data_IF_088683263391
#
_entry.id   IF_088683263391
#
_cell.length_a   1.000
_cell.length_b   1.000
_cell.length_c   1.000
_cell.angle_alpha   90.00
_cell.angle_beta   90.00
_cell.angle_gamma   90.00
#
_symmetry.space_group_name_H-M   'P 1'
#
loop_
_entity.id
_entity.type
_entity.pdbx_description
1 polymer ?
#
# COMPACT_ATOMS: atom_id res chain seq x y z
N UNK A 1 22.02 35.77 -5.56
CA UNK A 1 20.63 35.59 -5.67
C UNK A 1 20.58 34.35 -6.01
N UNK A 2 19.14 33.41 -5.21
CA UNK A 2 18.84 32.10 -5.13
C UNK A 2 17.71 32.38 -5.49
N UNK A 3 17.68 30.96 -7.04
CA UNK A 3 16.46 31.04 -7.35
C UNK A 3 16.11 29.70 -7.35
N UNK A 4 15.33 29.12 -6.60
CA UNK A 4 14.45 27.66 -6.60
C UNK A 4 13.46 27.25 -7.26
N UNK A 5 13.43 26.08 -8.61
CA UNK A 5 12.77 25.43 -8.84
C UNK A 5 12.09 24.34 -8.52
N UNK A 6 10.32 24.63 -8.44
CA UNK A 6 9.78 23.49 -7.91
C UNK A 6 8.93 23.16 -9.09
N UNK A 7 9.55 21.61 -10.07
CA UNK A 7 8.88 21.19 -10.47
C UNK A 7 7.55 20.42 -10.30
N UNK A 8 6.44 20.01 -11.01
CA UNK A 8 5.50 19.24 -10.25
C UNK A 8 5.06 18.73 -11.50
N UNK A 9 5.35 18.34 -12.76
CA UNK A 9 5.27 17.53 -13.91
C UNK A 9 6.06 15.95 -13.13
N UNK A 10 5.43 15.21 -14.41
CA UNK A 10 6.30 13.65 -13.98
C UNK A 10 7.55 13.39 -14.93
N UNK A 11 7.95 13.96 -15.35
CA UNK A 11 9.34 13.80 -15.76
C UNK A 11 10.01 13.25 -17.20
N UNK A 12 8.76 13.35 -17.33
CA UNK A 12 8.54 12.62 -19.23
C UNK A 12 9.45 13.54 -20.20
N UNK A 13 10.36 12.78 -21.24
CA UNK A 13 11.42 13.31 -21.96
C UNK A 13 10.64 14.63 -22.83
N UNK A 14 9.33 14.35 -23.31
CA UNK A 14 8.82 15.45 -24.54
C UNK A 14 7.55 16.05 -23.34
N UNK A 15 7.74 16.63 -21.96
CA UNK A 15 7.68 17.72 -21.58
C UNK A 15 8.16 19.06 -21.81
N UNK A 16 6.91 19.53 -22.36
CA UNK A 16 7.01 21.03 -22.96
C UNK A 16 7.48 22.27 -21.23
N UNK A 17 6.57 22.14 -20.38
CA UNK A 17 7.60 22.63 -19.43
C UNK A 17 8.95 22.46 -18.83
N UNK A 18 9.39 21.16 -18.98
CA UNK A 18 10.64 20.76 -18.76
C UNK A 18 11.29 21.68 -19.67
N UNK A 19 11.39 21.67 -21.04
CA UNK A 19 12.20 22.52 -22.20
C UNK A 19 12.48 24.21 -21.40
N UNK A 20 10.82 24.37 -21.23
CA UNK A 20 10.75 26.17 -21.12
C UNK A 20 11.85 26.26 -19.37
N UNK A 21 11.68 25.27 -18.73
CA UNK A 21 12.24 25.71 -17.09
C UNK A 21 13.76 25.35 -17.47
N UNK A 22 14.38 24.41 -18.28
CA UNK A 22 15.44 24.43 -18.37
C UNK A 22 15.78 25.40 -19.30
N UNK A 23 15.55 26.32 -20.24
CA UNK A 23 16.06 26.99 -21.51
C UNK A 23 15.85 28.72 -20.30
N UNK A 24 15.27 28.70 -19.35
CA UNK A 24 15.17 29.46 -17.96
C UNK A 24 16.45 29.20 -16.99
N UNK A 25 16.17 28.32 -16.61
CA UNK A 25 17.56 27.87 -15.95
C UNK A 25 19.21 28.16 -16.55
N UNK A 26 19.05 27.99 -17.65
CA UNK A 26 20.09 28.50 -19.17
C UNK A 26 20.48 30.17 -18.43
N UNK A 27 19.38 30.89 -19.23
CA UNK A 27 19.77 32.23 -19.00
C UNK A 27 20.11 32.68 -17.57
N UNK A 28 19.45 32.18 -16.16
CA UNK A 28 19.30 32.55 -15.28
C UNK A 28 20.81 32.49 -14.55
N UNK A 29 21.59 31.14 -15.10
CA UNK A 29 23.25 31.00 -14.60
C UNK A 29 24.03 31.75 -15.67
N UNK A 30 23.82 32.13 -16.98
CA UNK A 30 24.77 32.94 -17.26
C UNK A 30 24.30 34.53 -16.64
N UNK A 31 23.50 34.79 -15.93
CA UNK A 31 23.39 35.92 -15.17
C UNK A 31 23.70 36.04 -13.50
N UNK A 32 24.35 34.77 -13.71
CA UNK A 32 25.53 34.59 -12.03
C UNK A 32 24.42 33.90 -10.71
N UNK A 33 23.17 33.46 -11.44
CA UNK A 33 22.08 33.04 -10.50
C UNK A 33 22.47 31.43 -9.95
N UNK A 34 22.49 31.49 -8.61
CA UNK A 34 22.15 30.50 -8.36
C UNK A 34 20.69 29.35 -8.29
N UNK A 35 21.12 28.15 -8.41
CA UNK A 35 19.60 27.57 -8.85
C UNK A 35 19.96 26.33 -8.34
N UNK A 36 18.94 26.27 -7.91
CA UNK A 36 18.61 24.89 -7.31
C UNK A 36 17.19 24.06 -7.52
N UNK A 37 16.94 22.56 -8.42
CA UNK A 37 15.70 22.44 -8.85
C UNK A 37 15.29 21.28 -7.76
N UNK A 38 13.93 21.25 -7.57
CA UNK A 38 13.49 20.24 -7.33
C UNK A 38 12.26 19.25 -7.96
N UNK A 39 12.58 18.10 -8.43
CA UNK A 39 11.64 17.56 -9.59
C UNK A 39 10.57 16.81 -8.04
N UNK A 40 9.52 17.75 -7.65
CA UNK A 40 8.50 16.66 -6.87
C UNK A 40 8.25 15.44 -7.30
N UNK A 41 8.28 14.93 -8.66
CA UNK A 41 7.75 13.45 -8.53
C UNK A 41 9.17 12.58 -8.40
N UNK A 42 10.20 12.57 -8.17
CA UNK A 42 11.47 12.16 -7.28
C UNK A 42 11.31 12.41 -5.81
N UNK A 43 10.47 13.40 -4.87
CA UNK A 43 10.82 13.49 -3.52
C UNK A 43 9.31 13.33 -3.41
N UNK A 44 8.60 12.48 -3.45
CA UNK A 44 7.19 11.71 -3.44
C UNK A 44 6.79 12.18 -2.32
N UNK A 45 7.64 11.05 -0.96
CA UNK A 45 7.29 11.07 0.52
C UNK A 45 7.95 12.21 1.35
N UNK A 46 8.97 13.15 0.67
CA UNK A 46 9.81 14.03 1.68
C UNK A 46 9.31 15.51 0.76
N UNK A 47 7.97 15.65 0.04
CA UNK A 47 7.32 16.62 -0.74
C UNK A 47 7.22 17.75 0.64
N UNK A 48 6.67 16.98 1.78
CA UNK A 48 5.94 18.07 3.00
C UNK A 48 7.37 18.63 4.12
N UNK A 49 9.07 17.86 3.22
CA UNK A 49 9.94 18.83 3.93
C UNK A 49 10.73 19.95 3.20
N UNK A 50 10.19 20.34 2.25
CA UNK A 50 10.33 21.06 0.72
C UNK A 50 10.31 22.36 1.31
N UNK A 51 9.07 22.65 2.22
CA UNK A 51 8.88 24.32 2.20
C UNK A 51 10.47 24.59 3.26
N UNK A 52 10.90 24.12 4.03
CA UNK A 52 12.22 24.42 4.70
C UNK A 52 13.32 24.81 3.82
N UNK A 53 13.23 24.41 2.52
CA UNK A 53 14.00 25.02 2.05
C UNK A 53 13.90 26.17 1.28
N UNK A 54 12.56 27.05 1.34
CA UNK A 54 12.00 27.90 0.93
C UNK A 54 13.20 29.34 1.90
N UNK A 55 13.80 28.77 2.70
CA UNK A 55 14.10 29.90 4.00
C UNK A 55 15.25 31.15 3.17
N UNK A 56 15.80 30.12 2.49
CA UNK A 56 17.15 30.96 1.85
C UNK A 56 17.02 31.17 -0.09
N UNK A 57 15.71 31.00 -0.31
CA UNK A 57 15.46 31.89 -1.85
C UNK A 57 15.23 33.39 -1.61
N UNK A 58 15.60 33.47 -2.83
CA UNK A 58 14.93 35.13 -3.26
C UNK A 58 14.21 35.35 -4.00
N UNK A 59 14.00 33.81 -4.66
CA UNK A 59 12.62 33.79 -6.23
C UNK A 59 12.94 32.07 -5.82
N UNK A 60 11.41 31.82 -6.68
CA UNK A 60 10.94 30.21 -7.08
C UNK A 60 10.24 30.49 -8.38
N UNK A 61 10.63 29.20 -9.00
CA UNK A 61 9.71 29.03 -9.99
C UNK A 61 9.25 27.96 -9.74
N UNK A 62 7.67 27.93 -9.77
CA UNK A 62 6.90 27.04 -9.45
C UNK A 62 6.43 26.28 -11.15
N UNK A 63 7.17 25.44 -11.17
CA UNK A 63 6.74 24.71 -13.15
C UNK A 63 5.59 23.40 -12.51
N UNK A 64 4.36 23.74 -13.60
CA UNK A 64 3.73 22.27 -13.86
C UNK A 64 3.12 22.15 -15.11
N UNK A 65 2.84 21.27 -15.88
CA UNK A 65 2.61 20.43 -16.89
C UNK A 65 0.86 20.01 -17.05
N UNK A 66 -0.15 20.92 -17.59
CA UNK A 66 -1.29 20.30 -17.39
C UNK A 66 -1.85 19.13 -18.22
N UNK A 67 -1.92 17.65 -17.80
CA UNK A 67 -1.96 17.10 -18.77
C UNK A 67 -4.09 16.81 -18.69
N UNK A 68 -4.72 16.94 -17.69
CA UNK A 68 -5.61 16.63 -17.70
C UNK A 68 -6.47 17.77 -17.07
N UNK A 69 -6.12 18.31 -15.65
CA UNK A 69 -6.80 19.11 -15.40
C UNK A 69 -6.08 19.61 -13.73
N UNK A 70 -5.76 21.42 -13.70
CA UNK A 70 -5.84 21.75 -12.47
C UNK A 70 -3.89 21.71 -12.42
N UNK A 71 -3.26 21.85 -11.42
CA UNK A 71 -1.48 21.78 -11.28
C UNK A 71 -1.26 20.77 -11.28
N UNK A 72 -1.53 20.14 -11.40
CA UNK A 72 -1.45 18.18 -10.45
C UNK A 72 -1.31 18.13 -9.02
N UNK A 73 -1.28 16.58 -9.04
CA UNK A 73 -1.27 16.32 -6.91
C UNK A 73 0.35 16.91 -6.72
N UNK A 74 1.37 16.49 -7.23
CA UNK A 74 2.48 16.79 -6.29
C UNK A 74 2.78 18.39 -6.12
N UNK A 75 2.67 19.38 -7.27
CA UNK A 75 2.51 20.74 -6.73
C UNK A 75 1.39 20.88 -6.04
N UNK A 76 0.42 20.45 -5.97
CA UNK A 76 -0.68 20.63 -5.45
C UNK A 76 -0.09 20.36 -3.66
N UNK A 77 0.35 18.79 -3.21
CA UNK A 77 0.99 18.47 -2.06
C UNK A 77 1.99 19.01 -1.44
N UNK A 78 2.88 20.11 -2.28
CA UNK A 78 4.04 20.86 -2.16
C UNK A 78 3.55 22.65 -1.82
N UNK A 79 2.27 22.88 -2.75
CA UNK A 79 1.82 24.09 -2.00
C UNK A 79 0.99 23.99 -0.28
N UNK A 80 0.35 22.86 -0.28
CA UNK A 80 -0.11 22.67 0.81
C UNK A 80 0.31 22.19 1.98
N UNK A 81 1.84 21.55 1.46
CA UNK A 81 2.89 21.33 2.13
C UNK A 81 3.39 22.81 3.21
N UNK A 82 4.01 23.93 2.09
CA UNK A 82 3.95 25.27 2.45
C UNK A 82 2.78 26.01 3.21
N UNK A 83 1.22 25.14 3.16
CA UNK A 83 0.65 26.22 3.86
C UNK A 83 0.49 25.57 5.47
N UNK A 84 1.15 24.36 5.35
CA UNK A 84 1.10 23.82 6.96
C UNK A 84 2.00 24.02 7.49
N UNK A 85 3.47 23.84 7.13
CA UNK A 85 4.77 23.85 7.28
C UNK A 85 5.70 25.13 6.97
N UNK A 86 5.09 25.86 5.46
CA UNK A 86 6.16 27.10 5.36
C UNK A 86 6.25 28.11 6.13
N UNK A 87 7.54 28.85 6.64
CA UNK A 87 8.11 29.97 7.13
C UNK A 87 7.45 30.89 6.35
N UNK A 88 6.28 31.58 7.00
CA UNK A 88 5.26 32.59 6.12
C UNK A 88 6.66 34.17 6.54
N UNK A 89 6.88 34.48 7.38
CA UNK A 89 7.80 35.71 7.19
C UNK A 89 8.70 35.57 5.89
N UNK A 90 9.44 34.49 5.51
CA UNK A 90 10.28 33.68 4.51
C UNK A 90 9.83 33.87 3.39
N UNK A 91 8.43 33.36 3.25
CA UNK A 91 7.48 33.53 2.37
C UNK A 91 7.30 34.59 1.89
N UNK A 92 6.71 35.98 2.50
CA UNK A 92 6.27 37.12 2.22
C UNK A 92 7.79 37.60 1.69
N UNK A 93 8.96 37.56 1.62
CA UNK A 93 9.58 38.03 1.03
C UNK A 93 9.79 37.56 -0.77
N UNK A 94 9.62 36.11 -0.95
CA UNK A 94 10.16 35.59 -1.69
C UNK A 94 9.07 35.46 -3.35
N UNK A 95 9.75 36.36 -4.53
CA UNK A 95 8.91 36.64 -5.60
C UNK A 95 9.12 35.03 -6.23
N UNK A 96 7.41 34.62 -7.05
CA UNK A 96 7.42 33.49 -7.59
C UNK A 96 6.59 34.10 -8.61
N UNK A 97 7.60 32.89 -9.48
CA UNK A 97 7.45 32.71 -10.89
C UNK A 97 6.72 31.75 -11.72
N UNK A 98 5.30 31.81 -12.22
CA UNK A 98 4.66 30.26 -12.65
C UNK A 98 4.69 30.26 -14.10
N UNK A 99 5.25 28.53 -14.31
CA UNK A 99 5.54 28.31 -15.49
C UNK A 99 4.76 26.88 -15.83
N UNK A 100 3.22 27.15 -16.51
CA UNK A 100 2.66 26.32 -17.12
C UNK A 100 2.12 26.19 -18.44
N UNK A 101 2.83 25.07 -19.05
CA UNK A 101 2.79 24.36 -20.05
C UNK A 101 1.44 23.04 -19.89
N UNK A 102 0.64 23.24 -21.32
CA UNK A 102 -0.45 22.03 -21.48
C UNK A 102 -0.33 21.34 -22.99
N UNK A 103 -0.78 20.23 -22.94
CA UNK A 103 -0.40 19.48 -24.30
C UNK A 103 -2.03 19.10 -24.54
N UNK A 104 -3.03 19.80 -23.80
CA UNK A 104 -4.05 19.57 -24.19
C UNK A 104 -5.12 21.41 -23.96
N UNK A 105 -5.30 21.28 -22.77
CA UNK A 105 -5.81 22.72 -21.87
C UNK A 105 -5.77 22.88 -20.99
N UNK A 106 -6.15 24.58 -20.40
CA UNK A 106 -5.81 24.89 -18.50
C UNK A 106 -4.53 25.35 -18.12
N UNK A 107 -4.32 25.04 -19.16
CA UNK A 107 -2.76 26.28 -18.95
C UNK A 107 -2.73 27.67 -18.12
N UNK A 108 -4.17 28.43 -19.03
CA UNK A 108 -3.92 29.72 -18.10
C UNK A 108 -4.87 29.22 -16.78
N UNK A 109 -5.76 28.20 -16.62
CA UNK A 109 -5.99 28.42 -14.83
C UNK A 109 -5.13 27.99 -14.55
N UNK A 110 -3.97 26.69 -14.90
CA UNK A 110 -3.17 26.55 -13.89
C UNK A 110 -2.40 27.62 -13.29
N UNK A 111 -1.63 28.41 -13.99
CA UNK A 111 -0.65 29.55 -14.30
C UNK A 111 -1.56 30.26 -13.36
N UNK A 112 -3.22 30.85 -12.74
CA UNK A 112 -3.44 31.16 -12.51
C UNK A 112 -3.70 30.82 -10.66
N UNK A 113 -3.75 29.69 -10.92
CA UNK A 113 -3.84 28.95 -9.80
C UNK A 113 -2.62 29.40 -8.32
N UNK A 114 -1.75 28.77 -9.31
CA UNK A 114 -0.30 28.84 -8.75
C UNK A 114 -0.18 30.41 -7.99
N UNK A 115 -0.44 31.44 -9.02
CA UNK A 115 -0.31 32.74 -8.99
C UNK A 115 -1.16 33.22 -7.57
N UNK A 116 -2.53 32.75 -7.01
CA UNK A 116 -3.12 33.23 -6.21
C UNK A 116 -2.95 32.46 -5.13
N UNK A 117 -2.35 31.03 -5.28
CA UNK A 117 -1.84 30.01 -4.26
C UNK A 117 -0.42 30.67 -3.22
N UNK A 118 0.32 31.24 -4.17
CA UNK A 118 1.69 31.73 -3.82
C UNK A 118 0.89 33.13 -2.67
N UNK A 119 0.19 33.96 -3.85
CA UNK A 119 -1.02 35.34 -2.91
C UNK A 119 -1.00 34.58 -1.60
N UNK A 120 -1.84 33.52 -1.35
CA UNK A 120 -2.50 33.53 -0.24
C UNK A 120 -1.43 32.60 0.98
N UNK A 121 -0.43 32.13 0.38
CA UNK A 121 0.59 32.07 1.10
C UNK A 121 1.38 33.26 1.47
N UNK A 122 1.38 34.65 1.03
CA UNK A 122 1.87 35.92 1.58
C UNK A 122 3.44 36.08 0.69
N UNK A 123 3.24 35.46 -0.29
CA UNK A 123 4.07 35.64 -1.05
C UNK A 123 4.08 36.68 -2.13
N UNK A 124 5.13 37.08 -3.24
CA UNK A 124 5.28 38.34 -4.08
C UNK A 124 4.86 36.88 -5.90
N UNK A 125 3.49 37.19 -5.71
CA UNK A 125 3.74 36.72 -7.43
C UNK A 125 4.14 37.71 -8.50
N UNK A 126 5.32 36.92 -9.39
CA UNK A 126 5.59 37.53 -10.64
C UNK A 126 4.93 37.59 -12.11
N UNK A 127 5.42 37.97 -13.11
CA UNK A 127 4.63 37.43 -14.42
C UNK A 127 5.22 36.21 -14.76
N UNK A 128 4.46 35.48 -15.43
CA UNK A 128 4.95 33.49 -15.62
C UNK A 128 4.43 33.68 -17.05
N UNK A 129 5.10 32.47 -17.03
CA UNK A 129 4.30 31.87 -18.37
C UNK A 129 3.65 30.97 -18.49
N UNK A 130 2.94 30.87 -19.44
CA UNK A 130 1.95 29.35 -19.97
C UNK A 130 1.70 29.47 -21.63
N UNK A 131 1.03 28.26 -21.89
CA UNK A 131 1.77 28.50 -23.54
C UNK A 131 0.64 26.92 -23.52
N UNK A 132 0.63 26.22 -24.92
CA UNK A 132 -0.20 25.28 -25.26
C UNK A 132 0.91 24.25 -26.42
N UNK A 133 1.41 23.43 -26.28
CA UNK A 133 1.88 22.96 -27.19
C UNK A 133 1.74 21.40 -27.33
N UNK A 134 1.85 21.50 -28.90
CA UNK A 134 0.92 20.43 -29.64
C UNK A 134 2.07 19.60 -30.32
N UNK A 135 2.68 20.44 -30.59
CA UNK A 135 4.05 19.59 -31.65
C UNK A 135 5.14 19.89 -30.80
N UNK A 136 6.06 19.07 -29.93
CA UNK A 136 7.41 19.28 -29.25
C UNK A 136 8.40 20.09 -29.80
N UNK A 137 8.46 19.05 -31.19
CA UNK A 137 9.71 19.70 -32.24
C UNK A 137 9.72 21.39 -32.53
N UNK A 138 8.66 21.29 -33.16
CA UNK A 138 8.05 22.68 -33.75
C UNK A 138 8.23 23.98 -32.27
N UNK A 139 7.59 23.31 -31.18
CA UNK A 139 7.89 24.38 -29.91
C UNK A 139 9.35 24.80 -29.51
N UNK A 140 10.51 23.69 -29.28
CA UNK A 140 11.94 23.82 -29.43
C UNK A 140 12.70 24.40 -30.49
N UNK A 141 12.48 24.13 -31.47
CA UNK A 141 13.09 24.91 -33.03
C UNK A 141 12.70 26.44 -33.25
N UNK A 142 11.19 26.63 -32.82
CA UNK A 142 10.81 28.09 -32.96
C UNK A 142 11.43 29.67 -31.88
N UNK A 143 12.39 29.95 -32.85
CA UNK A 143 13.35 31.64 -32.12
C UNK A 143 12.25 32.10 -31.34
N UNK A 144 11.08 32.38 -31.88
CA UNK A 144 10.43 33.27 -31.42
C UNK A 144 9.46 33.21 -29.79
N UNK A 145 9.41 31.91 -30.00
CA UNK A 145 9.36 31.20 -28.10
C UNK A 145 10.28 31.43 -27.52
N UNK A 146 11.44 30.39 -27.98
CA UNK A 146 12.91 30.90 -27.19
C UNK A 146 12.96 32.13 -26.68
N UNK A 147 12.97 33.60 -27.96
CA UNK A 147 13.22 34.94 -27.05
C UNK A 147 12.00 35.29 -26.45
N UNK A 148 10.98 34.42 -26.15
CA UNK A 148 9.95 34.81 -25.40
C UNK A 148 10.14 34.54 -23.84
N UNK A 149 10.74 33.18 -24.13
CA UNK A 149 11.51 32.11 -22.72
C UNK A 149 12.44 32.97 -22.27
N UNK A 150 13.17 33.22 -22.82
CA UNK A 150 14.53 33.83 -22.43
C UNK A 150 14.82 35.30 -21.92
N UNK A 151 13.39 36.49 -22.15
CA UNK A 151 12.74 37.58 -21.73
C UNK A 151 12.47 37.72 -20.71
N UNK A 152 11.51 36.71 -20.91
CA UNK A 152 10.56 36.26 -19.07
C UNK A 152 11.33 35.64 -17.93
N UNK A 153 12.78 35.11 -18.32
CA UNK A 153 13.85 34.75 -17.49
C UNK A 153 14.84 35.96 -17.00
N UNK A 154 14.82 37.25 -18.01
CA UNK A 154 15.27 37.96 -17.78
C UNK A 154 14.54 39.14 -16.74
N UNK A 155 13.55 39.09 -17.00
CA UNK A 155 12.18 39.60 -16.40
C UNK A 155 12.13 39.55 -14.83
N UNK A 156 11.89 38.10 -14.84
CA UNK A 156 12.16 37.28 -13.28
C UNK A 156 13.60 37.76 -12.31
N UNK A 157 14.54 38.00 -13.17
CA UNK A 157 15.94 38.39 -12.72
C UNK A 157 15.78 39.47 -12.40
N UNK A 158 15.75 40.84 -12.76
CA UNK A 158 15.31 41.97 -12.76
C UNK A 158 14.02 42.35 -11.84
N UNK A 159 12.92 41.89 -11.42
CA UNK A 159 12.07 41.98 -10.30
C UNK A 159 12.53 41.36 -9.25
N UNK A 160 13.41 40.44 -9.20
CA UNK A 160 13.72 40.06 -7.71
C UNK A 160 15.36 40.84 -7.39
N UNK A 161 16.11 40.87 -8.75
CA UNK A 161 17.25 42.46 -8.27
C UNK A 161 16.61 43.41 -7.88
N UNK A 162 15.68 43.78 -8.04
CA UNK A 162 15.22 45.28 -8.12
C UNK A 162 14.48 45.74 -6.60
N UNK A 163 13.92 43.88 -6.14
CA UNK A 163 12.75 44.36 -5.56
C UNK A 163 11.36 45.06 -5.47
N UNK A 164 10.82 44.78 -6.77
CA UNK A 164 10.04 45.83 -7.30
C UNK A 164 9.01 45.49 -6.53
N UNK A 165 8.75 46.77 -6.13
CA UNK A 165 6.92 46.29 -5.36
C UNK A 165 5.63 46.18 -6.02
N UNK A 166 4.78 44.66 -5.61
CA UNK A 166 3.70 44.78 -6.23
C UNK A 166 2.67 45.70 -5.11
N UNK A 167 1.72 45.72 -6.25
CA UNK A 167 0.06 46.18 -5.68
C UNK A 167 -0.37 45.63 -4.78
N UNK A 168 -1.28 46.42 -3.66
CA UNK A 168 -1.56 45.20 -2.54
C UNK A 168 -2.66 44.05 -3.37
N UNK A 169 -3.35 43.22 -3.12
CA UNK A 169 -4.49 42.01 -3.88
C UNK A 169 -5.21 42.08 -2.22
N UNK A 170 -6.56 41.88 -3.16
CA UNK A 170 -7.82 41.61 -2.51
C UNK A 170 -7.44 40.56 -1.32
N UNK A 171 -7.07 39.60 -1.68
CA UNK A 171 -7.17 38.48 -1.04
C UNK A 171 -5.61 38.26 0.06
N UNK A 172 -4.92 39.35 -0.04
CA UNK A 172 -3.75 39.49 0.80
C UNK A 172 -4.47 40.26 2.35
N UNK A 173 -5.30 40.97 1.49
CA UNK A 173 -6.02 42.63 2.36
C UNK A 173 -6.72 41.60 3.56
N UNK A 174 -7.78 40.80 3.16
CA UNK A 174 -9.05 40.19 3.53
C UNK A 174 -8.05 38.86 4.26
N UNK A 175 -7.23 38.22 4.19
CA UNK A 175 -6.33 37.87 5.06
C UNK A 175 -6.34 37.92 6.27
N UNK A 176 -5.55 39.61 6.23
CA UNK A 176 -5.15 40.22 7.19
C UNK A 176 -6.31 40.36 8.60
N UNK A 177 -7.32 41.36 7.93
CA UNK A 177 -8.87 40.95 8.71
C UNK A 177 -9.48 39.97 9.23
N UNK A 178 -8.99 38.84 8.24
CA UNK A 178 -10.31 37.44 8.85
C UNK A 178 -9.44 36.14 9.70
N UNK A 179 -7.79 36.68 9.04
CA UNK A 179 -7.65 35.61 10.20
C UNK A 179 -7.71 35.42 11.60
N UNK A 180 -8.70 35.19 12.47
CA UNK A 180 -9.12 35.38 13.83
C UNK A 180 -9.28 33.98 13.99
N UNK A 181 -8.72 32.59 12.92
CA UNK A 181 -9.14 31.37 13.17
C UNK A 181 -7.51 30.97 14.15
N UNK A 182 -7.77 30.26 15.25
CA UNK A 182 -6.70 29.80 15.71
C UNK A 182 -5.78 28.93 15.09
N UNK A 183 -5.01 29.69 14.52
CA UNK A 183 -4.01 28.71 14.31
C UNK A 183 -2.64 28.73 15.77
N UNK A 184 -2.34 27.25 15.72
CA UNK A 184 -1.14 26.77 16.54
C UNK A 184 0.05 27.67 15.95
N UNK A 185 0.19 28.61 16.58
CA UNK A 185 1.85 29.52 16.73
C UNK A 185 2.90 29.05 16.71
N UNK A 186 3.31 27.77 16.14
CA UNK A 186 4.17 26.95 16.19
C UNK A 186 5.69 28.05 15.30
N UNK A 187 6.39 28.01 16.18
CA UNK A 187 7.68 28.72 16.04
C UNK A 187 8.04 27.69 14.64
N UNK A 188 8.92 28.76 13.24
CA UNK A 188 9.82 28.31 12.51
C UNK A 188 10.47 27.07 12.66
N UNK A 189 11.21 26.54 13.93
CA UNK A 189 11.78 25.46 14.32
C UNK A 189 10.65 24.59 14.62
N UNK A 190 9.79 24.62 15.49
CA UNK A 190 8.57 23.77 15.92
C UNK A 190 8.38 23.17 14.56
N UNK A 191 7.51 23.93 13.85
CA UNK A 191 7.12 23.51 12.55
C UNK A 191 7.94 22.79 11.24
N UNK A 192 9.67 22.83 10.92
CA UNK A 192 10.52 21.84 10.68
C UNK A 192 10.45 20.88 11.58
N UNK A 193 10.23 20.83 12.80
CA UNK A 193 10.22 19.38 13.47
C UNK A 193 9.23 18.69 12.96
N UNK A 194 7.87 19.37 12.85
CA UNK A 194 6.52 18.82 12.82
C UNK A 194 6.33 18.32 11.34
N UNK A 195 7.17 19.10 9.98
CA UNK A 195 7.60 18.56 8.57
C UNK A 195 8.47 17.03 8.47
N UNK A 196 9.29 17.07 9.11
CA UNK A 196 10.03 16.07 9.78
C UNK A 196 9.59 14.78 10.16
N UNK A 197 8.51 15.14 11.16
CA UNK A 197 7.78 13.95 11.84
C UNK A 197 6.48 13.40 10.93
N UNK A 198 5.92 14.09 10.13
CA UNK A 198 4.93 13.86 9.22
C UNK A 198 5.44 13.06 7.86
N UNK A 199 6.92 13.57 7.48
CA UNK A 199 7.54 12.88 6.99
C UNK A 199 7.94 11.39 7.15
N UNK A 200 7.96 11.39 8.46
CA UNK A 200 8.64 9.96 9.09
C UNK A 200 7.49 8.91 8.71
N UNK A 201 7.82 7.89 7.70
CA UNK A 201 7.22 6.59 7.32
C UNK A 201 7.42 5.96 8.40
N UNK A 202 7.98 5.94 9.53
CA UNK A 202 7.86 4.71 10.32
C UNK A 202 6.75 3.65 10.95
N UNK A 203 5.58 4.71 10.66
CA UNK A 203 4.31 4.18 11.27
C UNK A 203 3.90 3.34 10.17
N UNK A 204 4.07 4.10 9.00
CA UNK A 204 3.49 3.15 8.14
C UNK A 204 4.57 1.54 7.83
N UNK A 205 5.87 2.12 7.86
CA UNK A 205 7.05 0.59 7.72
C UNK A 205 6.24 -0.33 8.94
N UNK A 206 6.16 0.19 9.83
CA UNK A 206 6.07 -0.66 11.05
C UNK A 206 4.42 -1.33 10.94
N UNK A 207 3.63 -0.87 10.43
CA UNK A 207 2.09 -1.66 9.93
C UNK A 207 2.56 -2.61 8.74
N UNK A 208 3.45 -2.57 8.11
CA UNK A 208 3.52 -3.03 7.37
C UNK A 208 5.13 -4.64 7.34
N UNK A 209 5.55 -4.40 8.16
CA UNK A 209 5.66 -5.43 8.85
C UNK A 209 4.76 -6.15 10.31
N UNK A 210 4.22 -5.55 10.65
CA UNK A 210 3.27 -6.43 11.94
C UNK A 210 2.20 -6.79 10.84
N UNK A 211 1.56 -6.85 9.85
CA UNK A 211 0.65 -7.42 8.61
C UNK A 211 1.97 -8.85 8.30
N UNK A 212 2.66 -8.23 7.84
CA UNK A 212 3.45 -9.16 7.77
C UNK A 212 3.79 -10.26 8.69
N UNK A 213 4.13 -10.01 10.05
CA UNK A 213 4.09 -11.30 10.91
C UNK A 213 2.74 -11.54 11.67
N UNK A 214 2.09 -11.00 11.38
CA UNK A 214 0.54 -11.11 11.89
C UNK A 214 -0.07 -12.52 10.01
N UNK A 215 0.64 -12.23 9.18
CA UNK A 215 0.31 -13.50 7.68
C UNK A 215 1.01 -14.48 8.18
N UNK A 216 2.12 -14.23 8.82
CA UNK A 216 2.92 -15.32 8.67
C UNK A 216 2.53 -16.10 10.40
N UNK A 217 2.25 -15.41 11.09
CA UNK A 217 1.88 -16.25 12.14
C UNK A 217 0.44 -16.90 12.32
N UNK A 218 -0.58 -16.51 11.24
CA UNK A 218 -2.15 -17.25 10.60
C UNK A 218 -1.43 -18.34 10.14
N UNK A 219 -0.02 -18.11 9.43
CA UNK A 219 0.19 -19.17 7.96
C UNK A 219 0.76 -20.36 9.16
N UNK A 220 1.35 -20.16 10.31
CA UNK A 220 2.10 -20.77 11.13
C UNK A 220 0.77 -21.69 12.19
N UNK A 221 -0.25 -20.55 12.23
CA UNK A 221 -1.61 -21.60 13.00
C UNK A 221 -2.44 -22.11 12.40
N UNK A 222 -2.37 -22.40 10.99
CA UNK A 222 -3.17 -23.22 9.56
C UNK A 222 -1.94 -24.53 9.61
N UNK A 223 -0.63 -24.25 9.80
CA UNK A 223 -0.24 -25.64 9.61
C UNK A 223 -0.33 -26.19 11.16
N UNK A 224 -0.11 -25.18 12.08
CA UNK A 224 0.24 -26.24 13.20
C UNK A 224 -1.63 -26.70 13.35
N UNK A 225 -3.12 -25.77 12.87
CA UNK A 225 -4.39 -26.88 13.05
C UNK A 225 -4.46 -28.38 12.21
N UNK A 226 -3.68 -28.36 11.28
CA UNK A 226 -3.24 -29.75 10.85
C UNK A 226 -2.93 -30.86 11.74
N UNK A 227 -2.34 -30.35 12.35
CA UNK A 227 -1.70 -31.64 13.30
C UNK A 227 -2.30 -31.77 14.23
N UNK A 228 -3.59 -31.09 14.54
CA UNK A 228 -4.65 -30.91 16.05
C UNK A 228 -5.77 -32.35 15.42
N UNK A 229 -6.17 -32.05 13.75
CA UNK A 229 -6.97 -33.13 13.33
C UNK A 229 -6.36 -34.67 13.14
N UNK A 230 -5.68 -34.79 13.26
CA UNK A 230 -4.76 -36.26 13.63
C UNK A 230 -5.45 -37.10 14.79
N UNK A 231 -5.47 -36.08 16.02
CA UNK A 231 -5.99 -36.93 16.74
C UNK A 231 -7.46 -37.39 17.36
N UNK A 232 -8.26 -36.96 16.30
CA UNK A 232 -9.84 -37.07 16.90
C UNK A 232 -10.61 -38.30 16.93
N UNK A 233 -10.05 -39.57 15.38
CA UNK A 233 -10.74 -40.96 15.51
C UNK A 233 -10.38 -41.71 16.70
N UNK A 234 -9.38 -41.23 17.62
CA UNK A 234 -9.33 -42.13 18.50
C UNK A 234 -10.34 -41.86 19.72
N UNK A 235 -10.49 -40.95 19.74
CA UNK A 235 -11.84 -40.65 21.03
C UNK A 235 -13.08 -41.14 20.82
N UNK A 236 -13.15 -41.05 19.12
CA UNK A 236 -14.08 -41.43 18.39
C UNK A 236 -14.59 -42.75 18.48
N UNK A 237 -13.62 -43.94 18.31
CA UNK A 237 -13.88 -45.05 18.78
C UNK A 237 -14.09 -45.74 19.88
N UNK A 238 -13.13 -44.70 21.08
CA UNK A 238 -13.38 -45.07 22.39
C UNK A 238 -14.82 -44.73 23.00
N UNK A 239 -15.34 -43.19 22.67
CA UNK A 239 -16.68 -43.60 23.13
C UNK A 239 -17.85 -44.05 22.81
N UNK A 240 -17.85 -44.63 21.92
CA UNK A 240 -18.51 -45.75 21.24
C UNK A 240 -19.08 -47.08 20.62
N UNK A 241 -17.46 -47.55 21.77
CA UNK A 241 -16.87 -49.06 21.83
C UNK A 241 -18.51 -49.74 23.09
N UNK A 242 -18.74 -50.79 22.31
CA UNK A 242 -19.76 -51.48 23.05
C UNK A 242 -18.74 -52.83 23.26
N UNK A 243 -18.45 -53.89 24.03
CA UNK A 243 -17.78 -55.25 24.62
C UNK A 243 -18.92 -55.98 24.08
N UNK A 244 -18.36 -56.51 23.16
CA UNK A 244 -19.32 -58.31 23.06
C UNK A 244 -18.25 -59.16 23.43
N UNK A 245 -18.53 -59.75 24.49
CA UNK A 245 -17.92 -61.51 25.21
C UNK A 245 -16.74 -61.31 25.17
N UNK A 246 -16.32 -62.44 25.18
CA UNK A 246 -14.53 -62.66 24.94
C UNK A 246 -14.01 -62.77 23.55
N UNK A 247 -14.12 -61.46 23.07
CA UNK A 247 -14.09 -61.19 21.49
C UNK A 247 -12.52 -60.61 21.26
N UNK A 248 -11.93 -60.78 20.60
CA UNK A 248 -10.24 -61.00 20.41
C UNK A 248 -10.01 -60.23 19.04
N UNK A 249 -9.53 -59.11 18.14
CA UNK A 249 -9.43 -59.01 17.31
C UNK A 249 -8.50 -57.82 17.19
N UNK A 250 -7.87 -57.34 15.60
CA UNK A 250 -7.18 -56.27 15.29
C UNK A 250 -7.25 -55.68 13.91
N UNK A 251 -7.72 -54.62 14.11
CA UNK A 251 -7.91 -54.00 12.76
C UNK A 251 -6.82 -52.65 12.42
N UNK A 252 -6.94 -52.46 11.09
CA UNK A 252 -6.07 -51.09 10.68
C UNK A 252 -6.57 -50.65 9.52
N UNK A 253 -6.93 -49.60 9.86
CA UNK A 253 -7.42 -48.17 9.32
C UNK A 253 -5.88 -47.46 8.26
N UNK A 254 -6.27 -47.54 7.11
CA UNK A 254 -5.24 -47.02 5.85
C UNK A 254 -6.31 -45.98 5.31
N UNK A 255 -6.06 -44.68 6.12
CA UNK A 255 -6.85 -43.36 5.49
C UNK A 255 -5.66 -42.29 4.75
N UNK A 256 -6.22 -42.83 3.53
CA UNK A 256 -5.41 -42.35 2.44
C UNK A 256 -4.44 -40.85 2.71
N UNK A 257 -5.47 -40.02 2.92
CA UNK A 257 -4.73 -38.51 3.08
C UNK A 257 -4.33 -38.87 4.15
N UNK A 258 -4.21 -39.55 5.55
CA UNK A 258 -3.11 -39.45 6.62
C UNK A 258 -1.65 -39.99 6.46
N UNK A 259 -0.73 -39.73 6.96
CA UNK A 259 0.40 -40.06 6.85
C UNK A 259 0.80 -41.67 7.95
N UNK A 260 0.32 -41.55 8.81
CA UNK A 260 0.00 -43.26 9.85
C UNK A 260 -1.23 -43.54 9.71
N UNK A 261 -1.33 -44.95 9.23
CA UNK A 261 -2.84 -46.39 9.86
C UNK A 261 -3.15 -46.07 11.01
N UNK A 262 -4.47 -46.06 11.30
CA UNK A 262 -5.12 -46.09 12.62
C UNK A 262 -5.11 -47.14 12.73
N UNK A 263 -4.78 -48.20 14.33
CA UNK A 263 -5.08 -49.51 14.82
C UNK A 263 -5.80 -49.51 15.42
N UNK A 264 -6.41 -50.61 15.73
CA UNK A 264 -7.92 -50.75 16.89
C UNK A 264 -7.33 -52.34 17.28
N UNK A 265 -7.39 -52.37 18.78
CA UNK A 265 -6.82 -53.67 18.43
C UNK A 265 -7.89 -53.75 19.90
N UNK A 266 -8.90 -54.82 19.98
CA UNK A 266 -9.87 -55.72 20.97
C UNK A 266 -9.35 -56.80 21.70
N UNK A 267 -8.65 -56.35 22.77
CA UNK A 267 -8.18 -58.46 23.72
C UNK A 267 -9.01 -58.09 25.11
N UNK A 268 -9.41 -59.21 25.34
CA UNK A 268 -10.52 -59.61 26.13
C UNK A 268 -11.85 -58.47 26.58
N UNK A 269 -12.42 -57.68 25.49
CA UNK A 269 -13.06 -56.52 25.97
C UNK A 269 -12.47 -55.19 26.30
N UNK A 270 -11.04 -55.16 26.12
CA UNK A 270 -10.45 -53.81 26.23
C UNK A 270 -9.78 -53.32 25.14
N UNK A 271 -10.37 -52.37 24.77
CA UNK A 271 -10.18 -51.63 23.64
C UNK A 271 -8.54 -50.92 23.33
N UNK A 272 -8.14 -50.59 22.48
CA UNK A 272 -6.58 -50.09 22.47
C UNK A 272 -6.69 -49.43 20.96
N UNK A 273 -6.46 -48.23 21.01
CA UNK A 273 -6.41 -46.93 19.59
C UNK A 273 -5.36 -47.00 19.74
N UNK A 274 -4.33 -46.75 18.66
CA UNK A 274 -3.01 -46.15 18.59
C UNK A 274 -2.60 -45.87 17.03
N UNK A 275 -2.48 -44.85 16.65
CA UNK A 275 -1.61 -44.24 15.37
C UNK A 275 -0.20 -45.09 15.09
N UNK A 276 0.09 -46.02 14.54
CA UNK A 276 1.01 -46.66 14.30
C UNK A 276 1.36 -47.55 12.89
N UNK A 277 2.66 -48.60 12.98
CA UNK A 277 2.30 -49.54 11.86
C UNK A 277 2.45 -50.93 12.63
N UNK A 278 1.69 -51.50 12.72
CA UNK A 278 1.63 -53.09 12.77
C UNK A 278 1.49 -54.36 11.39
N UNK A 279 2.51 -55.24 11.76
CA UNK A 279 2.19 -56.35 10.58
C UNK A 279 1.21 -56.76 10.65
N UNK A 280 1.18 -57.59 11.99
CA UNK A 280 -0.01 -58.90 12.01
C UNK A 280 -0.63 -58.05 12.49
N UNK A 281 -2.11 -57.95 11.36
CA UNK A 281 -3.53 -57.56 12.10
C UNK A 281 -4.39 -58.29 11.13
N UNK A 282 -5.46 -58.85 11.65
CA UNK A 282 -6.88 -59.63 11.03
C UNK A 282 -7.24 -59.30 10.09
N UNK A 283 -7.69 -57.82 10.22
CA UNK A 283 -8.04 -57.02 9.03
C UNK A 283 -7.62 -55.78 8.48
N UNK A 284 -7.15 -55.03 7.11
CA UNK A 284 -7.21 -54.28 7.30
C UNK A 284 -7.86 -53.60 6.00
N UNK A 285 -8.42 -52.20 6.54
CA UNK A 285 -9.29 -51.38 5.84
C UNK A 285 -8.45 -49.87 5.58
N UNK A 286 -8.73 -49.80 3.94
CA UNK A 286 -8.58 -48.79 3.35
C UNK A 286 -9.47 -47.96 2.65
N UNK A 287 -9.29 -46.57 3.27
CA UNK A 287 -10.70 -45.63 2.97
C UNK A 287 -10.04 -44.62 2.61
N UNK A 288 -10.87 -43.14 2.40
CA UNK A 288 -10.74 -41.76 2.84
C UNK A 288 -10.87 -41.46 3.65
N UNK A 289 -10.84 -40.51 4.34
CA UNK A 289 -11.01 -39.15 5.32
C UNK A 289 -12.69 -38.79 5.26
N UNK A 290 -13.35 -38.88 4.69
CA UNK A 290 -14.55 -38.12 4.02
C UNK A 290 -15.34 -39.89 3.97
N UNK A 291 -14.77 -41.13 4.30
CA UNK A 291 -15.62 -42.38 4.48
C UNK A 291 -15.48 -42.41 5.91
N UNK A 292 -14.37 -42.64 6.28
CA UNK A 292 -13.99 -42.47 7.63
C UNK A 292 -15.49 -41.65 8.69
N UNK A 293 -15.51 -40.63 8.04
CA UNK A 293 -15.95 -39.23 8.81
C UNK A 293 -17.45 -39.43 9.09
N UNK A 294 -18.05 -40.10 7.52
CA UNK A 294 -19.52 -40.66 7.53
C UNK A 294 -19.61 -41.49 8.18
N UNK A 295 -18.94 -42.25 8.24
CA UNK A 295 -19.06 -43.72 9.47
C UNK A 295 -18.54 -43.24 10.61
N UNK A 296 -18.30 -42.77 11.06
CA UNK A 296 -18.01 -42.05 12.62
C UNK A 296 -19.61 -41.15 13.05
N UNK A 297 -19.55 -40.48 12.11
CA UNK A 297 -20.92 -39.63 11.94
C UNK A 297 -22.28 -40.38 11.96
N UNK A 298 -22.43 -41.68 11.14
CA UNK A 298 -23.57 -42.86 11.82
C UNK A 298 -24.66 -42.73 10.29
N UNK A 299 -23.71 -42.46 9.39
CA UNK A 299 -24.74 -42.05 7.95
C UNK A 299 -24.00 -43.34 7.02
N UNK A 300 -22.94 -43.71 7.77
CA UNK A 300 -22.70 -45.46 7.10
C UNK A 300 -22.30 -46.37 7.57
N UNK A 301 -22.47 -47.60 7.88
CA UNK A 301 -22.05 -48.93 8.43
C UNK A 301 -20.46 -49.00 7.60
N UNK A 302 -19.46 -49.76 8.36
CA UNK A 302 -18.52 -50.60 7.97
C UNK A 302 -18.70 -51.31 6.69
N UNK A 303 -19.68 -52.20 7.03
CA UNK A 303 -20.28 -53.52 6.00
C UNK A 303 -20.61 -52.43 4.91
N UNK A 304 -21.11 -51.35 4.93
CA UNK A 304 -21.92 -50.96 4.14
C UNK A 304 -20.87 -49.79 2.95
N UNK A 305 -20.17 -49.57 3.67
CA UNK A 305 -18.96 -48.97 2.72
C UNK A 305 -17.53 -49.67 1.84
N UNK A 306 -17.69 -51.10 2.75
CA UNK A 306 -17.21 -52.11 1.85
C UNK A 306 -18.28 -52.60 0.30
N UNK A 307 -19.43 -52.97 0.91
CA UNK A 307 -20.05 -53.41 -0.14
C UNK A 307 -20.81 -52.31 -1.36
N UNK A 308 -20.35 -51.28 -1.06
CA UNK A 308 -20.53 -50.11 -2.23
C UNK A 308 -19.09 -49.87 -2.84
N UNK A 309 -18.05 -50.35 -2.76
CA UNK A 309 -16.43 -49.98 -3.05
C UNK A 309 -15.84 -49.17 -2.57
N UNK A 310 -16.41 -48.14 -1.85
CA UNK A 310 -15.81 -46.91 -1.05
C UNK A 310 -14.89 -47.41 -0.18
N UNK A 311 -15.05 -48.60 0.43
CA UNK A 311 -13.47 -49.14 1.11
C UNK A 311 -13.06 -50.69 1.11
N UNK A 312 -12.14 -50.69 0.93
CA UNK A 312 -11.46 -51.61 0.52
C UNK A 312 -10.93 -52.40 1.86
N UNK A 313 -11.23 -53.91 1.91
CA UNK A 313 -10.89 -54.78 2.82
C UNK A 313 -9.93 -56.15 2.66
N UNK A 314 -9.24 -56.17 3.57
CA UNK A 314 -8.57 -57.53 3.29
C UNK A 314 -8.31 -58.43 4.82
N UNK A 315 -8.67 -59.52 4.78
CA UNK A 315 -8.08 -59.98 6.14
C UNK A 315 -9.90 -61.19 6.16
N UNK A 316 -10.08 -61.27 7.24
CA UNK A 316 -11.41 -62.10 7.43
C UNK A 316 -12.36 -61.17 8.04
N UNK A 317 -12.98 -61.36 6.40
CA UNK A 317 -14.31 -60.89 6.35
C UNK A 317 -15.68 -60.57 7.46
N UNK A 318 -15.48 -62.02 8.25
CA UNK A 318 -16.67 -62.08 9.52
C UNK A 318 -16.32 -60.92 10.30
N UNK A 319 -14.69 -60.88 10.79
CA UNK A 319 -14.47 -59.36 11.44
C UNK A 319 -15.09 -57.98 11.35
N UNK A 320 -15.36 -58.11 9.94
CA UNK A 320 -15.26 -56.57 9.49
C UNK A 320 -17.03 -56.78 10.16
N UNK A 321 -17.71 -57.59 9.42
CA UNK A 321 -19.06 -57.63 10.43
C UNK A 321 -19.21 -57.30 11.96
N UNK A 322 -18.58 -57.53 13.01
CA UNK A 322 -18.34 -57.52 14.32
C UNK A 322 -17.45 -55.90 14.25
N UNK A 323 -17.30 -55.55 13.03
CA UNK A 323 -16.68 -53.93 13.89
C UNK A 323 -18.28 -53.24 13.94
N UNK A 324 -19.36 -53.20 12.68
CA UNK A 324 -20.47 -52.18 13.21
C UNK A 324 -21.21 -53.11 14.30
N UNK A 325 -21.01 -54.27 14.64
CA UNK A 325 -21.56 -54.55 16.29
C UNK A 325 -20.92 -53.97 17.59
N UNK A 326 -19.29 -53.72 17.60
CA UNK A 326 -18.33 -53.23 18.58
C UNK A 326 -18.73 -51.75 18.86
N UNK A 327 -18.90 -50.85 17.29
CA UNK A 327 -19.25 -49.50 17.56
C UNK A 327 -19.93 -49.52 16.92
N UNK A 328 -21.36 -48.84 17.37
CA UNK A 328 -22.85 -48.51 17.05
C UNK A 328 -22.26 -46.61 16.83
N UNK A 329 -22.03 -46.87 15.43
CA UNK A 329 -22.13 -45.52 15.38
C UNK A 329 -23.48 -44.85 15.08
N UNK A 330 -24.58 -45.97 14.11
CA UNK A 330 -25.45 -45.60 13.87
C UNK A 330 -26.53 -44.58 14.92
N UNK A 331 -27.23 -43.57 14.52
CA UNK A 331 -27.95 -42.44 14.93
C UNK A 331 -29.22 -44.03 15.37
N UNK A 332 -29.46 -43.96 16.70
CA UNK A 332 -30.58 -44.45 16.96
C UNK A 332 -31.63 -43.69 17.00
N UNK A 333 -32.65 -43.42 16.11
CA UNK A 333 -33.75 -42.80 15.91
C UNK A 333 -34.46 -43.03 17.31
N UNK A 334 -33.88 -41.93 18.76
CA UNK A 334 -35.07 -42.15 20.04
C UNK A 334 -35.62 -40.68 19.52
#
# INVERSE_FOLDING_TARGET
MKIKIYYGGRGILDDPTLFVINKMQDVLKELNVTIERFNLYEMKNNIVTLPATLNDADGIILATTVEWYGIGGYMQQFLDACWLYGNKEAIAKIYMCPVVMSTTYGERDGKLNLSVAWEILGGLPCSGICGYVNDMVTFETNHDYIDLIERKAENIYRTISQKTSALPASNQVVKKMVSSTNAINLTPQETEQLSKYASDDTYVQKQKQDIQELASLFKDMLEHKDMDESTSFINDFQEKFHPQGNFTASYKFIIKEKKKPLIVEIINSELVCHYGNKENVDVVCRLTNNVMNTIIEGRMTFQRAFMSGDMQVKGDFRLLRMLDQLFSFSLDEA
#
